data_IF_430849503900
#
_entry.id   IF_430849503900
#
_cell.length_a   1.000
_cell.length_b   1.000
_cell.length_c   1.000
_cell.angle_alpha   90.00
_cell.angle_beta   90.00
_cell.angle_gamma   90.00
#
_symmetry.space_group_name_H-M   'P 1'
#
loop_
_entity.id
_entity.type
_entity.pdbx_description
1 polymer ?
#
# COMPACT_ATOMS: atom_id res chain seq x y z
N UNK A 1 -25.78 -13.55 0.69
CA UNK A 1 -24.44 -13.56 -0.29
C UNK A 1 -23.53 -13.00 0.31
N UNK A 2 -22.57 -14.01 0.57
CA UNK A 2 -21.32 -14.36 1.42
C UNK A 2 -20.57 -14.97 0.25
N UNK A 3 -19.00 -14.94 1.12
CA UNK A 3 -18.25 -15.09 -0.04
C UNK A 3 -17.38 -14.11 -1.43
N UNK A 4 -17.31 -12.70 -1.14
CA UNK A 4 -16.08 -12.12 -1.89
C UNK A 4 -15.38 -10.84 -1.46
N UNK A 5 -14.93 -11.75 -0.24
CA UNK A 5 -14.45 -10.47 1.19
C UNK A 5 -13.14 -10.43 0.53
N UNK A 6 -12.10 -11.83 0.31
CA UNK A 6 -10.75 -12.11 0.19
C UNK A 6 -10.53 -11.11 -1.29
N UNK A 7 -11.19 -11.28 -2.53
CA UNK A 7 -10.80 -10.62 -4.14
C UNK A 7 -10.90 -9.33 -3.98
N UNK A 8 -11.99 -9.05 -3.44
CA UNK A 8 -12.38 -7.54 -3.06
C UNK A 8 -12.10 -6.57 -2.20
N UNK A 9 -11.26 -7.14 -0.91
CA UNK A 9 -10.31 -6.67 -0.15
C UNK A 9 -9.00 -5.91 -1.08
N UNK A 10 -8.20 -6.87 -1.65
CA UNK A 10 -7.38 -6.46 -2.28
C UNK A 10 -7.19 -5.60 -3.40
N UNK A 11 -8.07 -5.68 -4.24
CA UNK A 11 -8.40 -4.53 -5.13
C UNK A 11 -8.75 -3.59 -4.78
N UNK A 12 -9.60 -3.06 -3.89
CA UNK A 12 -10.29 -1.77 -3.25
C UNK A 12 -8.58 -1.35 -2.60
N UNK A 13 -8.21 -2.05 -1.48
CA UNK A 13 -6.92 -1.95 -0.87
C UNK A 13 -5.70 -1.17 -2.21
N UNK A 14 -5.66 -1.99 -3.05
CA UNK A 14 -4.59 -1.30 -4.08
C UNK A 14 -4.98 -0.14 -4.78
N UNK A 15 -6.51 0.30 -5.08
CA UNK A 15 -6.91 0.95 -4.94
C UNK A 15 -6.95 2.13 -4.10
N UNK A 16 -7.26 2.43 -3.24
CA UNK A 16 -7.00 2.83 -1.77
C UNK A 16 -5.33 3.28 -1.90
N UNK A 17 -4.39 2.40 -1.93
CA UNK A 17 -3.10 2.96 -2.05
C UNK A 17 -2.56 3.20 -3.12
N UNK A 18 -3.29 3.60 -4.46
CA UNK A 18 -2.95 3.67 -5.50
C UNK A 18 -3.10 5.44 -5.41
N UNK A 19 -4.52 5.43 -4.51
CA UNK A 19 -4.86 6.73 -4.84
C UNK A 19 -4.09 8.13 -3.55
N UNK A 20 -3.38 7.00 -2.59
CA UNK A 20 -2.96 7.75 -1.43
C UNK A 20 -1.79 8.18 -1.79
N UNK A 21 -0.99 7.27 -2.84
CA UNK A 21 0.39 7.53 -3.72
C UNK A 21 0.17 8.84 -4.37
N UNK A 22 -0.99 9.15 -5.29
CA UNK A 22 -0.84 9.98 -6.31
C UNK A 22 -1.16 11.27 -5.42
N UNK A 23 -2.29 11.06 -4.25
CA UNK A 23 -2.86 12.26 -3.85
C UNK A 23 -1.02 12.90 -3.01
N UNK A 24 -0.83 12.13 -2.27
CA UNK A 24 0.39 12.27 -1.39
C UNK A 24 1.45 12.74 -1.75
N UNK A 25 2.28 12.33 -3.09
CA UNK A 25 3.18 12.32 -3.62
C UNK A 25 3.62 12.90 -4.82
N UNK A 26 2.13 13.04 -5.25
CA UNK A 26 1.45 13.81 -6.49
C UNK A 26 2.11 12.95 -7.87
N UNK A 27 2.28 11.14 -7.80
CA UNK A 27 2.66 10.78 -9.07
C UNK A 27 1.26 10.67 -9.54
N UNK A 28 1.59 9.89 -10.81
CA UNK A 28 0.96 9.41 -12.05
C UNK A 28 0.02 8.19 -11.80
N UNK A 29 -1.16 8.16 -11.58
CA UNK A 29 -2.09 6.99 -11.57
C UNK A 29 -1.33 5.54 -12.59
N UNK A 30 -0.89 6.21 -13.55
CA UNK A 30 -0.57 5.25 -14.57
C UNK A 30 1.09 4.41 -14.40
N UNK A 31 1.92 5.29 -13.31
CA UNK A 31 3.24 4.85 -13.07
C UNK A 31 3.03 4.21 -11.80
N UNK A 32 1.90 4.39 -10.94
CA UNK A 32 1.45 3.28 -9.92
C UNK A 32 1.12 2.04 -10.36
N UNK A 33 1.96 1.11 -10.69
CA UNK A 33 1.60 -0.72 -10.79
C UNK A 33 1.65 -1.47 -10.05
N UNK A 34 1.52 -2.16 -9.67
CA UNK A 34 1.96 -3.38 -8.83
C UNK A 34 3.37 -4.08 -8.67
N UNK A 35 4.10 -3.90 -9.62
CA UNK A 35 5.36 -3.98 -10.60
C UNK A 35 6.22 -2.74 -10.04
N UNK A 36 5.61 -1.57 -9.96
CA UNK A 36 6.40 -0.80 -9.41
C UNK A 36 7.10 -0.78 -7.92
N UNK A 37 8.52 0.06 -8.38
CA UNK A 37 9.14 -0.17 -7.31
C UNK A 37 9.44 1.84 -6.45
N UNK A 38 8.56 1.32 -5.48
CA UNK A 38 8.62 2.73 -4.40
C UNK A 38 10.00 3.82 -4.35
N UNK A 39 11.25 2.83 -4.15
CA UNK A 39 12.47 3.97 -4.49
C UNK A 39 13.08 3.84 -6.06
N UNK A 40 13.02 3.25 -6.82
CA UNK A 40 13.31 3.72 -8.03
C UNK A 40 12.42 3.67 -9.06
N UNK A 41 11.31 3.39 -9.01
CA UNK A 41 10.54 3.83 -9.99
C UNK A 41 9.61 4.94 -9.65
N UNK A 42 8.96 5.16 -8.15
CA UNK A 42 8.00 6.35 -7.79
C UNK A 42 9.21 7.56 -6.61
N UNK A 43 10.13 7.23 -6.84
CA UNK A 43 11.31 8.05 -6.83
C UNK A 43 10.51 8.64 -4.56
N UNK A 44 10.46 7.57 -4.51
CA UNK A 44 9.85 7.41 -3.28
C UNK A 44 11.36 7.26 -1.86
N UNK A 45 11.42 8.63 -1.00
CA UNK A 45 11.72 8.56 -0.17
C UNK A 45 11.87 7.61 1.33
N UNK A 46 12.77 7.32 2.21
CA UNK A 46 12.69 6.98 3.01
C UNK A 46 11.65 7.37 4.08
N UNK A 47 11.56 8.99 3.71
CA UNK A 47 10.74 9.78 4.66
C UNK A 47 9.20 9.98 4.00
N UNK A 48 8.49 9.61 2.91
CA UNK A 48 7.65 9.70 2.24
C UNK A 48 7.22 7.86 1.82
N UNK A 49 7.77 7.04 2.44
CA UNK A 49 7.88 5.70 3.11
C UNK A 49 6.79 5.22 4.25
N UNK A 50 7.40 6.86 5.20
CA UNK A 50 6.86 6.89 6.78
C UNK A 50 5.20 7.45 6.50
N UNK A 51 5.35 8.35 5.55
CA UNK A 51 4.09 9.13 5.71
C UNK A 51 2.65 7.81 4.68
N UNK A 52 3.44 7.25 4.06
CA UNK A 52 2.86 6.07 3.50
C UNK A 52 2.22 4.87 4.55
N UNK A 53 3.15 4.80 5.29
CA UNK A 53 2.62 4.14 6.22
C UNK A 53 1.79 4.24 7.59
N UNK A 54 1.94 5.42 7.68
CA UNK A 54 1.16 5.70 8.84
C UNK A 54 -0.53 6.04 8.19
N UNK A 55 -0.33 6.69 6.64
CA UNK A 55 -1.68 6.84 6.31
C UNK A 55 -2.47 5.29 5.69
N UNK A 56 -2.12 4.15 5.55
CA UNK A 56 -2.28 2.96 5.52
C UNK A 56 -2.32 2.64 7.05
N UNK A 57 -2.11 2.82 8.43
CA UNK A 57 -2.38 2.20 9.23
C UNK A 57 -3.27 3.07 9.63
N UNK A 58 -3.78 4.47 9.35
CA UNK A 58 -5.23 5.04 9.75
C UNK A 58 -6.17 4.11 9.08
N UNK A 59 -5.80 3.50 7.81
CA UNK A 59 -6.99 3.49 6.91
C UNK A 59 -7.34 2.04 7.26
N UNK A 60 -6.23 0.97 7.79
CA UNK A 60 -6.54 -0.16 8.45
C UNK A 60 -7.04 -0.47 9.49
N UNK A 61 -6.98 0.58 10.29
CA UNK A 61 -7.36 0.79 11.80
C UNK A 61 -6.18 0.01 13.09
N UNK A 62 -4.87 -0.66 11.82
CA UNK A 62 -4.32 -1.89 12.49
C UNK A 62 -2.64 -1.61 13.01
N UNK A 63 -2.15 -1.91 14.03
CA UNK A 63 -0.86 -1.76 14.14
C UNK A 63 0.01 -2.65 12.48
N UNK A 64 0.22 -1.30 12.03
CA UNK A 64 1.30 -2.31 11.10
C UNK A 64 2.59 -2.37 12.01
N UNK A 65 3.03 -3.54 11.88
CA UNK A 65 4.90 -4.04 12.19
C UNK A 65 6.03 -3.42 11.64
N UNK A 66 6.60 -2.16 11.84
CA UNK A 66 7.80 -2.01 11.27
C UNK A 66 8.59 -2.83 10.25
N UNK A 67 8.68 -4.28 10.57
CA UNK A 67 9.74 -5.35 10.22
C UNK A 67 8.59 -5.79 8.48
N UNK A 68 7.55 -5.34 8.72
CA UNK A 68 6.86 -5.91 7.40
C UNK A 68 6.83 -4.94 6.36
N UNK A 69 7.31 -4.06 7.09
CA UNK A 69 7.60 -3.04 5.71
C UNK A 69 8.85 -2.08 5.52
N UNK A 70 9.63 -3.34 6.30
CA UNK A 70 11.49 -3.11 5.70
C UNK A 70 11.50 -4.25 4.77
N UNK A 71 10.84 -4.96 4.50
CA UNK A 71 10.53 -5.81 2.96
C UNK A 71 9.70 -5.75 1.74
N UNK A 72 9.11 -4.29 2.37
CA UNK A 72 8.42 -3.54 0.92
C UNK A 72 9.52 -3.00 0.09
N UNK A 73 9.39 -3.36 -0.63
CA UNK A 73 10.18 -2.54 -2.21
C UNK A 73 9.02 -2.71 -3.44
N UNK A 74 8.02 -2.95 -3.29
CA UNK A 74 6.94 -2.10 -4.51
C UNK A 74 5.58 -2.61 -3.95
N UNK A 75 4.91 -1.80 -4.86
CA UNK A 75 3.31 -1.25 -4.80
C UNK A 75 2.60 -2.67 -4.12
N UNK A 76 3.09 -3.90 -4.78
CA UNK A 76 2.35 -5.37 -4.74
C UNK A 76 2.92 -5.68 -2.94
N UNK A 77 4.06 -5.50 -2.80
CA UNK A 77 4.46 -5.44 -1.31
C UNK A 77 4.25 -4.39 -0.55
N UNK A 78 3.09 -3.41 -0.17
CA UNK A 78 2.52 -2.56 0.42
C UNK A 78 0.93 -3.54 0.65
N UNK A 79 0.73 -3.73 -1.16
CA UNK A 79 -0.96 -4.19 -0.38
C UNK A 79 -0.64 -5.38 -0.06
N UNK A 80 0.27 -6.61 -0.78
CA UNK A 80 -0.17 -8.00 0.61
C UNK A 80 0.19 -7.97 1.61
N UNK A 81 1.34 -6.87 2.28
CA UNK A 81 1.52 -6.65 3.86
C UNK A 81 -0.18 -5.77 4.33
N UNK A 82 -0.63 -4.84 3.73
CA UNK A 82 -2.11 -4.65 4.28
C UNK A 82 -3.10 -5.74 4.30
N UNK A 83 -3.09 -6.53 3.13
CA UNK A 83 -3.99 -7.63 3.09
C UNK A 83 -3.74 -8.55 3.89
N UNK A 84 -2.41 -9.05 4.33
CA UNK A 84 -2.51 -10.02 5.55
C UNK A 84 -3.26 -9.04 6.91
N UNK A 85 -3.09 -7.94 6.95
CA UNK A 85 -2.89 -7.43 8.57
C UNK A 85 -4.89 -7.52 8.60
N UNK A 86 -5.85 -7.06 7.53
CA UNK A 86 -7.02 -6.94 7.50
C UNK A 86 -7.76 -8.52 7.54
N UNK A 87 -7.23 -9.68 6.91
CA UNK A 87 -7.21 -10.75 7.36
C UNK A 87 -7.18 -11.43 8.71
N UNK A 88 -6.42 -11.07 9.66
CA UNK A 88 -6.51 -11.19 10.68
C UNK A 88 -7.33 -10.28 11.78
#
# INVERSE_FOLDING_TARGET
>A
MSTDIAAANRTEIFSHVRKTLVELFELDADDVKPEARLYEDLDIDSIDAVDLVVELKQFTGRRINPDDFKSVRTIDDVVNAVERLMQH
#
